data_IF_960677946048
#
_entry.id   IF_960677946048
#
_cell.length_a   1.000
_cell.length_b   1.000
_cell.length_c   1.000
_cell.angle_alpha   90.00
_cell.angle_beta   90.00
_cell.angle_gamma   90.00
#
_symmetry.space_group_name_H-M   'P 1'
#
loop_
_entity.id
_entity.type
_entity.pdbx_description
1 polymer ?
#
# COMPACT_ATOMS: atom_id res chain seq x y z
N UNK A 1 35.67 32.49 29.24
CA UNK A 1 34.79 31.66 30.16
C UNK A 1 34.75 30.79 30.11
N UNK A 2 35.15 29.59 30.79
CA UNK A 2 35.10 28.31 30.46
C UNK A 2 33.73 27.56 31.68
N UNK A 3 32.92 26.58 31.27
CA UNK A 3 32.33 25.87 31.97
C UNK A 3 32.23 24.75 31.44
N UNK A 4 33.00 23.12 31.10
CA UNK A 4 32.66 22.03 31.09
C UNK A 4 31.81 21.75 31.59
N UNK A 5 30.79 20.74 31.50
CA UNK A 5 30.06 19.88 32.43
C UNK A 5 28.80 18.97 31.21
N UNK A 6 29.02 18.19 30.52
CA UNK A 6 29.20 16.70 30.99
C UNK A 6 29.62 15.58 30.20
N UNK A 7 30.84 15.16 30.02
CA UNK A 7 31.59 13.83 29.45
C UNK A 7 32.00 13.33 30.81
N UNK A 8 31.18 11.74 31.10
CA UNK A 8 31.78 10.61 31.78
C UNK A 8 30.50 9.73 31.88
N UNK A 9 30.27 8.54 31.65
CA UNK A 9 31.23 7.88 30.96
C UNK A 9 30.70 6.35 30.66
N UNK A 10 31.28 5.91 29.66
CA UNK A 10 31.22 4.04 29.06
C UNK A 10 30.76 3.45 30.34
N UNK A 11 30.23 2.66 30.81
CA UNK A 11 30.23 1.30 30.87
C UNK A 11 29.61 0.00 30.74
N UNK A 12 29.95 -0.40 29.71
CA UNK A 12 29.61 -1.47 29.04
C UNK A 12 29.49 -2.92 30.87
N UNK A 13 28.08 -2.80 30.91
CA UNK A 13 27.32 -3.91 32.01
C UNK A 13 27.55 -5.34 30.43
N UNK A 14 28.50 -6.28 30.31
CA UNK A 14 28.68 -7.58 30.04
C UNK A 14 27.48 -8.10 31.41
N UNK A 15 26.53 -8.95 30.82
CA UNK A 15 25.09 -9.59 31.23
C UNK A 15 25.87 -11.05 31.57
N UNK A 16 26.45 -11.31 32.46
CA UNK A 16 26.78 -12.78 33.39
C UNK A 16 25.99 -12.93 34.04
N UNK A 17 25.99 -14.52 33.34
CA UNK A 17 25.64 -15.77 34.52
C UNK A 17 23.76 -15.32 35.23
N UNK A 18 22.69 -16.43 34.34
CA UNK A 18 21.93 -16.61 34.94
C UNK A 18 22.37 -17.97 35.82
N UNK A 19 21.46 -18.04 37.41
CA UNK A 19 22.48 -19.16 37.78
C UNK A 19 20.91 -20.59 37.77
N UNK A 20 22.06 -21.70 37.80
CA UNK A 20 22.11 -22.68 36.94
C UNK A 20 20.47 -23.37 38.25
N UNK A 21 19.46 -23.68 38.04
CA UNK A 21 18.89 -24.56 38.34
C UNK A 21 18.72 -26.00 37.97
N UNK A 22 18.70 -26.71 39.28
CA UNK A 22 18.80 -28.33 39.28
C UNK A 22 18.13 -29.46 38.57
N UNK A 23 18.12 -30.05 37.68
CA UNK A 23 17.89 -30.85 37.22
C UNK A 23 16.27 -31.43 38.02
N UNK A 24 15.19 -31.60 37.70
CA UNK A 24 14.01 -32.31 37.94
C UNK A 24 13.51 -32.93 36.24
N UNK A 25 13.75 -34.20 36.76
CA UNK A 25 13.96 -34.63 35.68
C UNK A 25 12.69 -35.92 34.68
N UNK A 26 12.39 -35.75 33.22
CA UNK A 26 11.32 -36.50 32.61
C UNK A 26 12.47 -37.22 31.75
N UNK A 27 12.17 -38.54 31.87
CA UNK A 27 12.80 -39.26 30.49
C UNK A 27 12.02 -39.99 30.21
N UNK A 28 12.24 -39.27 29.04
CA UNK A 28 10.70 -39.57 27.79
C UNK A 28 11.52 -40.63 26.78
N UNK A 29 10.81 -42.08 27.46
CA UNK A 29 11.32 -43.08 27.31
C UNK A 29 11.91 -43.73 25.70
N UNK A 30 13.23 -44.29 25.53
CA UNK A 30 13.52 -44.56 24.68
C UNK A 30 12.76 -46.06 24.33
N UNK A 31 12.72 -45.98 23.15
CA UNK A 31 11.90 -47.33 22.43
C UNK A 31 11.07 -46.80 21.04
N UNK A 32 11.62 -46.47 20.16
CA UNK A 32 10.78 -46.78 18.90
C UNK A 32 12.36 -47.23 18.17
N UNK A 33 12.51 -48.17 17.36
CA UNK A 33 12.85 -48.62 15.99
C UNK A 33 11.90 -48.43 15.10
N UNK A 34 11.89 -47.36 14.48
CA UNK A 34 11.41 -46.76 13.11
C UNK A 34 12.91 -46.52 12.15
N UNK A 35 12.61 -47.68 11.57
CA UNK A 35 13.25 -47.58 10.16
C UNK A 35 13.12 -45.83 9.35
N UNK A 36 14.27 -45.26 9.56
CA UNK A 36 14.35 -43.81 8.77
C UNK A 36 13.99 -44.25 8.08
N UNK A 37 12.99 -44.02 6.72
CA UNK A 37 13.29 -44.00 5.18
C UNK A 37 13.82 -42.65 5.48
N UNK A 38 14.76 -42.60 4.57
CA UNK A 38 15.06 -41.12 4.25
C UNK A 38 14.30 -39.97 3.74
N UNK A 39 13.88 -38.97 4.58
CA UNK A 39 13.32 -37.61 4.19
C UNK A 39 13.56 -37.47 3.05
N UNK A 40 13.04 -37.82 1.66
CA UNK A 40 12.77 -37.35 0.62
C UNK A 40 12.99 -35.94 0.36
N UNK A 41 14.13 -34.87 0.27
CA UNK A 41 14.51 -33.87 0.31
C UNK A 41 13.35 -33.62 -0.66
N UNK A 42 12.64 -32.51 -0.22
CA UNK A 42 11.55 -31.75 -1.45
C UNK A 42 12.07 -30.98 -2.20
N UNK A 43 13.18 -31.34 -3.42
CA UNK A 43 13.64 -30.62 -4.18
C UNK A 43 12.73 -29.77 -4.29
N UNK A 44 13.14 -28.35 -3.58
CA UNK A 44 12.71 -26.89 -3.96
C UNK A 44 12.49 -27.30 -5.84
N UNK A 45 11.02 -26.83 -6.72
CA UNK A 45 11.23 -26.82 -8.50
C UNK A 45 12.31 -26.18 -8.66
N UNK A 46 12.61 -24.95 -7.87
CA UNK A 46 13.55 -23.86 -8.16
C UNK A 46 14.86 -24.21 -8.02
N UNK A 47 15.73 -25.53 -8.12
CA UNK A 47 16.66 -26.29 -8.05
C UNK A 47 17.59 -25.28 -9.04
N UNK A 48 18.76 -24.65 -8.66
CA UNK A 48 19.83 -23.86 -8.94
C UNK A 48 19.94 -23.94 -10.52
N UNK A 49 19.03 -24.05 -11.42
CA UNK A 49 19.71 -23.81 -12.69
C UNK A 49 19.64 -22.91 -13.48
N UNK A 50 20.16 -22.05 -13.81
CA UNK A 50 21.04 -20.63 -14.11
C UNK A 50 20.01 -19.83 -14.49
N UNK A 51 18.89 -19.39 -12.75
CA UNK A 51 18.56 -17.98 -12.83
C UNK A 51 19.32 -17.49 -12.70
N UNK A 52 19.96 -16.60 -13.20
CA UNK A 52 20.51 -15.35 -13.23
C UNK A 52 19.93 -14.62 -12.11
N UNK A 53 20.17 -14.01 -10.82
CA UNK A 53 18.69 -13.24 -10.44
C UNK A 53 19.27 -11.35 -10.98
N UNK A 54 18.17 -10.92 -11.08
CA UNK A 54 18.14 -10.18 -12.19
C UNK A 54 18.86 -8.99 -11.22
N UNK A 55 19.64 -7.83 -11.52
CA UNK A 55 20.18 -7.06 -10.76
C UNK A 55 19.27 -6.03 -10.52
N UNK A 56 19.45 -5.09 -9.66
CA UNK A 56 18.75 -4.32 -8.87
C UNK A 56 17.78 -2.94 -9.73
N UNK A 57 19.21 -2.78 -10.60
CA UNK A 57 18.38 -2.07 -11.58
C UNK A 57 17.40 -2.84 -12.97
N UNK A 58 17.92 -3.89 -13.07
CA UNK A 58 17.11 -4.54 -13.95
C UNK A 58 15.70 -4.72 -12.95
N UNK A 59 15.11 -5.05 -11.99
CA UNK A 59 14.50 -5.50 -10.85
C UNK A 59 12.97 -4.30 -10.84
N UNK A 60 14.29 -3.10 -10.52
CA UNK A 60 13.90 -1.56 -10.50
C UNK A 60 12.92 -1.08 -12.12
N UNK A 61 13.86 -1.88 -13.10
CA UNK A 61 12.96 -1.09 -14.33
C UNK A 61 11.85 -2.29 -14.54
N UNK A 62 11.87 -3.10 -14.18
CA UNK A 62 10.66 -3.95 -14.14
C UNK A 62 9.57 -3.54 -13.42
N UNK A 63 9.40 -2.78 -12.25
CA UNK A 63 8.73 -2.51 -11.38
C UNK A 63 8.24 -1.03 -12.27
N UNK A 64 9.12 -0.59 -12.50
CA UNK A 64 8.91 0.72 -13.32
C UNK A 64 7.87 0.69 -15.13
N UNK A 65 8.24 -0.07 -15.28
CA UNK A 65 7.51 -0.56 -16.60
C UNK A 65 6.12 -1.63 -16.32
N UNK A 66 5.85 -1.91 -14.65
CA UNK A 66 4.80 -2.54 -14.55
C UNK A 66 3.63 -1.98 -13.89
N UNK A 67 4.36 -0.19 -13.10
CA UNK A 67 3.50 0.84 -11.96
C UNK A 67 4.18 1.61 -12.26
N UNK A 68 3.80 2.49 -13.32
CA UNK A 68 4.20 3.82 -13.46
C UNK A 68 4.00 4.57 -12.57
N UNK A 69 3.11 4.43 -11.75
CA UNK A 69 2.51 5.26 -10.42
C UNK A 69 2.74 4.88 -9.52
N UNK A 70 4.13 4.92 -8.77
CA UNK A 70 4.49 4.00 -7.13
C UNK A 70 4.22 5.35 -6.11
N UNK A 71 3.63 4.56 -5.65
CA UNK A 71 3.56 5.95 -3.85
C UNK A 71 5.32 5.67 -3.40
N UNK A 72 5.42 6.99 -2.80
CA UNK A 72 6.59 7.29 -2.06
C UNK A 72 7.14 6.26 -1.23
N UNK A 73 8.04 6.19 -0.70
CA UNK A 73 8.76 5.91 0.68
C UNK A 73 8.74 6.27 1.54
N UNK A 74 8.28 7.60 1.78
CA UNK A 74 9.45 8.41 2.54
C UNK A 74 10.56 9.00 2.58
N UNK A 75 11.15 7.76 2.07
CA UNK A 75 12.98 7.26 2.67
C UNK A 75 13.70 8.74 1.21
N UNK A 76 14.66 9.01 1.97
CA UNK A 76 15.56 9.60 1.02
C UNK A 76 17.20 9.15 0.80
N UNK A 77 18.10 9.18 -0.08
CA UNK A 77 19.21 9.14 0.49
C UNK A 77 20.05 9.12 1.84
N UNK A 78 19.37 10.43 2.30
CA UNK A 78 19.56 10.69 3.73
C UNK A 78 19.12 9.79 5.09
N UNK A 79 18.17 9.84 4.60
CA UNK A 79 17.53 9.67 5.77
C UNK A 79 15.77 8.57 5.77
N UNK A 80 16.14 7.49 6.35
CA UNK A 80 15.00 6.00 6.25
C UNK A 80 13.81 6.26 7.42
N UNK A 81 12.69 6.36 6.17
CA UNK A 81 11.50 6.63 7.50
C UNK A 81 10.63 5.23 7.73
N UNK A 82 11.75 4.15 7.30
CA UNK A 82 10.60 2.59 7.56
C UNK A 82 10.19 2.35 9.22
N UNK A 83 11.21 2.83 9.93
CA UNK A 83 10.48 2.86 11.45
C UNK A 83 9.34 3.70 11.58
N UNK A 84 8.95 4.46 10.70
CA UNK A 84 7.51 5.40 11.16
C UNK A 84 6.55 4.27 10.84
N UNK A 85 5.10 4.57 12.08
CA UNK A 85 4.38 4.04 11.72
C UNK A 85 3.36 4.69 10.96
N UNK A 86 3.75 6.09 10.43
CA UNK A 86 3.12 6.96 9.31
C UNK A 86 3.98 8.02 8.68
N UNK A 87 4.22 7.76 7.36
CA UNK A 87 5.17 8.25 6.71
C UNK A 87 4.72 9.69 6.16
N UNK A 88 5.68 10.56 5.84
CA UNK A 88 5.57 11.62 6.34
C UNK A 88 4.46 12.50 4.86
N UNK A 89 4.76 11.95 3.90
CA UNK A 89 4.50 12.05 2.26
C UNK A 89 3.17 10.94 2.38
N UNK A 90 2.83 10.28 3.16
CA UNK A 90 1.83 9.66 2.57
C UNK A 90 0.76 9.98 2.55
N UNK A 91 0.18 9.74 1.28
CA UNK A 91 -1.21 10.69 0.55
C UNK A 91 -2.01 10.10 1.65
N UNK A 92 -2.98 11.71 2.56
CA UNK A 92 -4.31 11.28 2.94
C UNK A 92 -5.69 11.55 1.98
N UNK A 93 -5.85 10.08 2.73
CA UNK A 93 -7.72 9.89 2.11
C UNK A 93 -8.29 11.53 1.91
N UNK A 94 -9.11 11.44 1.63
CA UNK A 94 -10.38 12.85 1.70
C UNK A 94 -9.65 14.28 1.32
N UNK A 95 -8.43 14.56 1.03
CA UNK A 95 -7.81 15.44 0.68
C UNK A 95 -8.23 16.26 -1.02
N UNK A 96 -8.39 17.62 -1.27
CA UNK A 96 -8.39 18.10 -2.65
C UNK A 96 -6.84 17.57 -3.63
N UNK A 97 -7.24 17.35 -4.39
CA UNK A 97 -6.33 16.53 -5.25
C UNK A 97 -6.47 17.24 -7.07
N UNK A 98 -5.28 17.89 -7.67
CA UNK A 98 -5.23 18.11 -8.70
C UNK A 98 -5.83 17.34 -9.62
N UNK A 99 -6.58 17.78 -10.52
CA UNK A 99 -7.26 17.27 -11.88
C UNK A 99 -6.18 16.39 -12.75
N UNK A 100 -4.86 16.46 -12.96
CA UNK A 100 -4.17 16.10 -13.42
C UNK A 100 -3.29 14.58 -13.11
N UNK A 101 -3.54 14.78 -11.85
CA UNK A 101 -2.49 13.90 -10.94
C UNK A 101 -4.47 12.94 -10.82
N UNK A 102 -5.23 13.02 -10.67
CA UNK A 102 -6.24 11.96 -11.06
C UNK A 102 -6.70 11.37 -11.61
N UNK A 103 -6.80 12.23 -13.06
CA UNK A 103 -6.58 11.64 -14.18
C UNK A 103 -5.69 10.10 -14.77
N UNK A 104 -4.27 10.83 -14.23
CA UNK A 104 -3.42 9.70 -14.56
C UNK A 104 -3.64 8.33 -13.34
N UNK A 105 -3.72 8.70 -12.25
CA UNK A 105 -4.35 7.94 -11.28
C UNK A 105 -5.51 6.55 -11.81
N UNK A 106 -6.46 7.19 -12.31
CA UNK A 106 -8.05 6.49 -12.88
C UNK A 106 -7.17 5.96 -14.15
N UNK A 107 -6.50 6.55 -15.17
CA UNK A 107 -5.76 5.81 -16.25
C UNK A 107 -5.10 4.53 -15.50
N UNK A 108 -3.88 4.85 -14.94
CA UNK A 108 -3.24 3.51 -14.48
C UNK A 108 -4.26 2.30 -13.99
N UNK A 109 -4.84 2.67 -13.45
CA UNK A 109 -6.13 1.50 -12.40
C UNK A 109 -6.99 1.22 -13.87
N UNK A 110 -7.07 1.78 -14.90
CA UNK A 110 -8.18 1.46 -15.91
C UNK A 110 -6.78 0.39 -16.57
N UNK A 111 -5.98 0.59 -17.04
CA UNK A 111 -4.41 0.21 -17.65
C UNK A 111 -4.22 -1.11 -17.17
N UNK A 112 -4.17 -1.42 -15.47
CA UNK A 112 -4.36 -2.51 -14.80
C UNK A 112 -5.39 -3.35 -14.63
N UNK A 113 -6.24 -2.76 -15.02
CA UNK A 113 -7.59 -3.59 -15.72
C UNK A 113 -7.94 -4.91 -16.62
N UNK A 114 -7.39 -4.19 -17.80
CA UNK A 114 -7.14 -4.39 -18.97
C UNK A 114 -6.40 -5.74 -19.24
N UNK A 115 -4.87 -5.07 -18.04
CA UNK A 115 -4.23 -6.39 -17.95
C UNK A 115 -4.15 -7.92 -17.08
N UNK A 116 -5.12 -7.37 -15.90
CA UNK A 116 -5.86 -8.45 -15.50
C UNK A 116 -7.09 -9.25 -15.87
N UNK A 117 -7.21 -8.63 -17.01
CA UNK A 117 -8.67 -9.03 -17.76
C UNK A 117 -9.75 -8.82 -17.08
N UNK A 118 -10.31 -8.13 -16.52
CA UNK A 118 -11.67 -7.32 -16.21
C UNK A 118 -11.78 -6.70 -17.36
N UNK A 119 -11.65 -5.54 -18.50
CA UNK A 119 -11.51 -4.99 -19.46
C UNK A 119 -10.76 -6.11 -20.77
N UNK A 120 -12.08 -6.38 -21.09
CA UNK A 120 -11.75 -7.40 -22.40
C UNK A 120 -10.81 -7.01 -23.21
N UNK A 121 -11.42 -5.80 -23.67
CA UNK A 121 -10.74 -5.42 -24.84
C UNK A 121 -10.31 -3.67 -24.78
N UNK A 122 -9.00 -3.58 -25.79
CA UNK A 122 -8.36 -2.24 -26.33
C UNK A 122 -9.80 -1.16 -26.37
N UNK A 123 -10.59 -1.25 -27.08
CA UNK A 123 -11.35 -0.59 -27.54
C UNK A 123 -12.12 -0.38 -26.63
N UNK A 124 -12.15 -1.07 -25.19
CA UNK A 124 -13.53 -0.94 -24.14
C UNK A 124 -12.57 -0.40 -23.05
N UNK A 125 -11.28 -0.81 -22.72
CA UNK A 125 -10.71 0.46 -22.25
C UNK A 125 -10.94 1.86 -22.90
N UNK A 126 -10.53 2.09 -24.22
CA UNK A 126 -10.39 3.82 -24.67
C UNK A 126 -12.01 4.37 -24.83
N UNK A 127 -12.38 3.17 -24.33
CA UNK A 127 -13.98 4.05 -23.96
C UNK A 127 -14.31 4.21 -22.70
N UNK A 128 -13.94 3.71 -21.67
CA UNK A 128 -13.86 3.49 -20.59
C UNK A 128 -12.78 4.67 -19.71
N UNK A 129 -11.98 4.90 -20.20
CA UNK A 129 -11.24 5.97 -20.19
C UNK A 129 -11.72 7.15 -20.67
N UNK A 130 -12.16 7.23 -21.58
CA UNK A 130 -12.93 8.55 -22.11
C UNK A 130 -14.11 9.02 -21.18
N UNK A 131 -15.48 7.97 -20.87
CA UNK A 131 -15.96 8.23 -19.85
C UNK A 131 -15.62 8.52 -18.83
N UNK A 132 -14.81 8.29 -17.85
CA UNK A 132 -14.11 8.66 -16.60
C UNK A 132 -13.27 9.41 -16.69
N UNK A 133 -12.44 9.72 -17.65
CA UNK A 133 -12.13 11.67 -18.18
C UNK A 133 -12.95 12.21 -18.20
N UNK A 134 -14.26 11.96 -18.54
CA UNK A 134 -15.19 13.14 -18.61
C UNK A 134 -16.46 13.68 -17.45
N UNK A 135 -16.29 12.13 -16.38
CA UNK A 135 -16.66 12.48 -15.11
C UNK A 135 -16.28 13.31 -14.03
N UNK A 136 -14.82 12.84 -14.15
CA UNK A 136 -13.89 13.96 -13.42
C UNK A 136 -14.07 15.18 -13.89
N UNK A 137 -14.00 15.72 -14.84
CA UNK A 137 -13.69 17.06 -15.52
C UNK A 137 -15.30 17.39 -14.73
N UNK A 138 -16.78 16.67 -15.69
CA UNK A 138 -17.78 17.64 -15.33
C UNK A 138 -18.50 17.46 -13.47
N UNK A 139 -17.54 16.72 -12.92
CA UNK A 139 -17.44 17.22 -11.47
C UNK A 139 -16.60 17.76 -10.56
N UNK A 140 -15.48 18.31 -11.43
CA UNK A 140 -14.75 19.13 -11.27
C UNK A 140 -15.16 20.28 -9.91
N UNK A 141 -14.12 21.08 -9.84
CA UNK A 141 -14.51 22.22 -9.13
C UNK A 141 -13.38 23.27 -8.98
N UNK A 142 -13.34 24.44 -9.43
CA UNK A 142 -12.37 25.57 -9.17
C UNK A 142 -12.11 25.18 -7.29
N UNK A 143 -10.46 25.20 -7.40
CA UNK A 143 -10.42 25.08 -6.00
C UNK A 143 -10.69 27.01 -5.23
N UNK A 144 -11.62 26.30 -4.07
CA UNK A 144 -11.67 27.78 -3.86
C UNK A 144 -10.64 27.65 -2.20
N UNK A 145 -10.05 28.79 -2.59
CA UNK A 145 -8.52 29.18 -1.64
C UNK A 145 -9.11 29.11 -0.20
N UNK A 146 -8.67 28.04 0.55
CA UNK A 146 -9.46 27.66 1.57
C UNK A 146 -8.75 28.71 2.51
N UNK A 147 -9.61 29.42 3.30
CA UNK A 147 -9.14 30.66 4.41
C UNK A 147 -8.15 30.23 5.74
N UNK A 148 -7.49 28.72 5.45
CA UNK A 148 -7.13 28.75 6.56
C UNK A 148 -5.54 28.59 6.57
N UNK A 149 -4.71 29.85 6.24
CA UNK A 149 -3.99 30.03 7.15
C UNK A 149 -2.08 29.40 6.29
N UNK A 150 -2.26 28.46 6.04
CA UNK A 150 -0.99 27.75 5.54
C UNK A 150 -0.85 27.59 3.77
N UNK A 151 -0.77 28.74 3.06
CA UNK A 151 -0.34 28.46 1.52
C UNK A 151 0.75 28.49 1.65
N UNK A 152 1.97 27.61 1.13
CA UNK A 152 3.47 27.99 0.38
C UNK A 152 2.87 28.74 -0.52
N UNK A 153 3.98 29.81 -0.50
CA UNK A 153 3.72 31.23 -1.75
C UNK A 153 2.91 30.85 -3.05
N UNK A 154 1.95 30.77 -3.36
CA UNK A 154 1.59 31.11 -5.16
C UNK A 154 2.78 31.38 -5.45
N UNK A 155 3.35 30.46 -6.33
CA UNK A 155 4.68 31.07 -7.04
C UNK A 155 3.75 31.31 -9.04
N UNK A 156 3.87 32.78 -9.28
CA UNK A 156 3.59 33.11 -9.96
C UNK A 156 3.67 32.03 -11.45
N UNK A 157 2.52 31.99 -12.35
CA UNK A 157 2.79 30.93 -13.11
C UNK A 157 1.09 29.82 -13.04
N UNK A 158 0.91 29.87 -11.93
CA UNK A 158 -0.29 28.70 -11.04
C UNK A 158 -1.76 29.08 -11.77
N UNK A 159 -1.72 28.74 -12.67
CA UNK A 159 -3.70 28.51 -13.38
C UNK A 159 -4.37 28.05 -12.49
N UNK A 160 -5.28 28.49 -11.94
CA UNK A 160 -6.60 28.28 -11.67
C UNK A 160 -6.64 26.68 -11.34
N UNK A 161 -6.28 26.50 -9.63
CA UNK A 161 -6.23 25.25 -9.44
C UNK A 161 -7.68 24.45 -9.38
N UNK A 162 -7.63 23.13 -10.40
CA UNK A 162 -9.05 22.94 -10.35
C UNK A 162 -8.55 21.40 -9.39
N UNK A 163 -9.95 21.03 -8.38
CA UNK A 163 -9.72 20.30 -7.37
C UNK A 163 -10.71 19.07 -8.75
N UNK A 164 -10.00 17.86 -8.89
CA UNK A 164 -10.70 16.84 -9.36
C UNK A 164 -12.07 16.64 -8.81
N UNK A 165 -12.20 15.96 -9.87
CA UNK A 165 -14.17 15.60 -9.90
C UNK A 165 -13.75 14.09 -8.99
N UNK A 166 -15.17 13.91 -8.79
CA UNK A 166 -15.51 12.16 -8.54
C UNK A 166 -15.56 11.02 -9.99
N UNK A 167 -14.95 9.85 -9.87
CA UNK A 167 -16.34 8.82 -10.71
C UNK A 167 -16.04 8.05 -10.52
N UNK A 168 -17.60 7.05 -10.76
CA UNK A 168 -18.11 5.87 -10.56
C UNK A 168 -17.39 4.90 -10.91
N UNK A 169 -16.76 3.65 -10.15
CA UNK A 169 -16.58 2.27 -9.89
C UNK A 169 -17.62 1.63 -10.54
N UNK A 170 -17.94 0.91 -11.48
CA UNK A 170 -18.26 -0.75 -11.56
C UNK A 170 -18.07 -1.46 -10.65
N UNK A 171 -19.37 -2.72 -9.96
CA UNK A 171 -19.47 -3.62 -9.07
C UNK A 171 -17.79 -4.07 -9.40
N UNK A 172 -17.34 -4.45 -10.59
CA UNK A 172 -16.55 -5.54 -10.67
C UNK A 172 -15.14 -4.68 -10.63
N UNK A 173 -15.08 -3.19 -11.21
CA UNK A 173 -13.90 -2.12 -11.14
C UNK A 173 -13.93 -2.46 -9.53
N UNK A 174 -14.73 -2.45 -8.72
CA UNK A 174 -14.53 -1.71 -7.41
C UNK A 174 -13.94 -2.81 -6.48
N UNK A 175 -14.31 -4.31 -7.02
CA UNK A 175 -14.14 -5.33 -6.38
C UNK A 175 -12.40 -5.27 -6.74
N UNK A 176 -12.69 -5.63 -7.78
CA UNK A 176 -10.97 -6.09 -7.94
C UNK A 176 -9.85 -4.65 -7.09
N UNK A 177 -10.46 -3.16 -7.17
CA UNK A 177 -9.24 -2.13 -7.27
C UNK A 177 -9.66 -2.31 -5.25
N UNK A 178 -10.49 -2.99 -4.51
CA UNK A 178 -9.97 -3.52 -3.37
C UNK A 178 -9.21 -4.76 -2.97
N UNK A 179 -9.51 -5.60 -3.82
CA UNK A 179 -8.41 -6.83 -3.79
C UNK A 179 -6.97 -6.25 -4.55
N UNK A 180 -7.02 -5.58 -5.23
CA UNK A 180 -5.51 -4.69 -5.37
C UNK A 180 -5.04 -3.78 -4.46
N UNK A 181 -5.55 -3.52 -3.54
CA UNK A 181 -5.47 -2.29 -2.32
C UNK A 181 -4.88 -3.55 -1.29
N UNK A 182 -5.25 -4.80 -0.80
CA UNK A 182 -5.15 -5.37 -0.39
C UNK A 182 -3.96 -6.08 -0.48
N UNK A 183 -3.71 -6.45 -2.08
CA UNK A 183 -2.53 -7.29 -2.17
C UNK A 183 -1.03 -6.37 -2.23
N UNK A 184 -1.49 -5.39 -2.48
CA UNK A 184 -0.32 -4.46 -2.40
C UNK A 184 -0.26 -3.60 -0.58
N UNK A 185 -0.91 -4.19 0.38
CA UNK A 185 -0.99 -3.27 1.30
C UNK A 185 0.50 -4.12 2.19
N UNK A 186 1.21 -2.95 2.20
CA UNK A 186 2.87 -3.32 2.96
C UNK A 186 2.82 -4.01 4.54
N UNK A 187 2.10 -3.69 4.96
CA UNK A 187 1.73 -4.20 6.39
C UNK A 187 1.14 -5.41 6.67
N UNK A 188 0.02 -5.87 6.12
CA UNK A 188 -0.72 -6.55 5.46
C UNK A 188 -0.04 -8.59 5.59
N UNK A 189 -0.16 -9.35 6.16
CA UNK A 189 0.89 -10.25 6.42
C UNK A 189 -0.05 -11.49 5.65
N UNK A 190 -1.38 -11.44 5.88
CA UNK A 190 -2.38 -12.07 5.26
C UNK A 190 -2.75 -11.76 3.51
N UNK A 191 -1.55 -10.96 2.96
CA UNK A 191 -1.85 -10.58 1.38
C UNK A 191 -1.72 -11.68 0.34
N UNK A 192 -1.63 -12.63 0.57
CA UNK A 192 -1.49 -14.15 -0.09
C UNK A 192 -3.19 -14.45 -0.24
N UNK A 193 -4.13 -14.51 0.23
CA UNK A 193 -5.69 -14.69 0.60
C UNK A 193 -6.39 -13.34 -0.01
N UNK A 194 -5.75 -12.63 -0.62
CA UNK A 194 -6.20 -11.06 -1.29
C UNK A 194 -7.26 -11.46 -2.23
N UNK A 195 -6.98 -12.51 -3.19
CA UNK A 195 -8.22 -12.92 -4.14
C UNK A 195 -9.23 -13.56 -3.65
N UNK A 196 -9.61 -13.94 -2.51
CA UNK A 196 -10.68 -14.74 -1.69
C UNK A 196 -11.67 -13.93 -0.82
N UNK A 197 -11.22 -12.67 -1.25
CA UNK A 197 -12.00 -11.30 -0.79
C UNK A 197 -13.10 -11.46 -1.87
N UNK A 198 -14.15 -10.66 -1.41
CA UNK A 198 -15.73 -10.57 -2.15
C UNK A 198 -15.88 -9.23 -1.68
N UNK A 199 -16.67 -8.29 -2.62
CA UNK A 199 -17.47 -7.64 -2.19
C UNK A 199 -18.94 -7.80 -1.77
N UNK A 200 -19.31 -7.92 -1.17
CA UNK A 200 -20.71 -7.97 -0.31
C UNK A 200 -21.45 -6.65 -0.23
N UNK A 201 -22.64 -6.75 -1.05
CA UNK A 201 -23.51 -5.70 -1.65
C UNK A 201 -24.42 -6.09 -0.31
N UNK A 202 -24.32 -5.24 1.16
CA UNK A 202 -25.05 -5.55 2.15
C UNK A 202 -24.71 -4.00 2.92
N UNK A 203 -24.71 -2.81 2.32
CA UNK A 203 -24.98 -1.63 2.67
C UNK A 203 -26.36 -0.94 2.52
N UNK A 204 -27.46 -1.07 3.07
CA UNK A 204 -28.63 -0.81 2.69
C UNK A 204 -28.21 1.07 2.24
N UNK A 205 -29.38 1.27 1.42
CA UNK A 205 -29.24 2.67 1.22
C UNK A 205 -28.98 3.73 2.93
N UNK A 206 -28.01 3.89 2.33
CA UNK A 206 -27.13 4.66 3.85
C UNK A 206 -27.94 6.53 3.23
N UNK A 207 -29.25 6.67 2.06
CA UNK A 207 -30.02 7.95 1.78
C UNK A 207 -31.52 7.80 2.30
N UNK A 208 -31.50 6.65 2.72
CA UNK A 208 -33.12 6.40 2.86
C UNK A 208 -32.95 6.72 4.63
N UNK A 209 -33.07 7.59 5.57
CA UNK A 209 -33.63 7.89 6.38
C UNK A 209 -34.47 8.99 6.46
N UNK A 210 -35.93 9.07 6.33
CA UNK A 210 -36.74 10.40 6.92
C UNK A 210 -36.23 10.54 7.82
N UNK A 211 -35.81 12.02 8.49
CA UNK A 211 -35.96 12.24 9.67
C UNK A 211 -37.29 12.18 10.14
N UNK A 212 -37.42 11.40 11.39
CA UNK A 212 -38.43 11.47 11.79
C UNK A 212 -39.18 12.89 12.50
N UNK A 213 -40.17 13.50 11.56
CA UNK A 213 -41.56 14.20 11.95
C UNK A 213 -41.30 14.36 13.69
N UNK A 214 -40.53 14.91 14.48
CA UNK A 214 -41.07 15.09 15.95
C UNK A 214 -42.03 16.17 16.11
N UNK A 215 -43.15 15.69 15.95
CA UNK A 215 -44.44 16.36 16.86
C UNK A 215 -44.04 16.43 18.31
N UNK A 216 -44.21 17.55 18.90
CA UNK A 216 -44.48 17.73 20.27
C UNK A 216 -45.92 18.55 20.26
#
# INVERSE_FOLDING_TARGET
MDLDRFSAGRRSVRRTHLPEDRAGGATYGKNTTLHSKPVVQAQCPFAPGSFEKPTAAEEFQRIDERYPLLSSTGCTPKFCQSGRMVHTDEARVGRDRAINIVHAEADDFLHQLRRDGIISSDEALQRRKREVAHEIQQSSKPAEARRNGQFNEKREGESDAVVAGTWEQNTTELEHGIRLAWKHSKKCIMRSEWKSLRLVYGCGDWRAQPRGSGEI
#
